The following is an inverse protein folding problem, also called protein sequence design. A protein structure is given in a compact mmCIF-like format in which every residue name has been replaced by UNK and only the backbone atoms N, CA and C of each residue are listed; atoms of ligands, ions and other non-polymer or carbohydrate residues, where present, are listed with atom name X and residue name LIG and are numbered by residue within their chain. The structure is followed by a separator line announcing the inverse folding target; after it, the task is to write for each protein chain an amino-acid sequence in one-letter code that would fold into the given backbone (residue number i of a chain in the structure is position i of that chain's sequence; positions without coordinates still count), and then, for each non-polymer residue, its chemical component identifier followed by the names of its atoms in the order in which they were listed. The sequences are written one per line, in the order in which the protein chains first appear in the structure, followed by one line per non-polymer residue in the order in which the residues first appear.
data_IF_414261238143
#
_entry.id   IF_414261238143
#
_cell.length_a   1.000
_cell.length_b   1.000
_cell.length_c   1.000
_cell.angle_alpha   90.00
_cell.angle_beta   90.00
_cell.angle_gamma   90.00
#
_symmetry.space_group_name_H-M   'P 1'
#
loop_
_entity.id
_entity.type
_entity.pdbx_description
1 polymer ?
#
# COMPACT_ATOMS: atom_id res chain seq x y z
N UNK A 1 12.81 -21.39 6.64
CA UNK A 1 11.64 -20.71 7.03
C UNK A 1 11.44 -20.57 8.15
N UNK A 2 11.07 -21.33 9.00
CA UNK A 2 10.62 -21.12 10.49
C UNK A 2 10.79 -20.24 11.49
N UNK A 3 12.12 -19.80 11.49
CA UNK A 3 12.69 -18.84 12.61
C UNK A 3 12.32 -17.43 11.61
N UNK A 4 12.55 -17.28 10.74
CA UNK A 4 11.71 -15.55 9.79
C UNK A 4 10.38 -15.47 10.50
N UNK A 5 9.60 -16.43 10.16
CA UNK A 5 8.08 -16.50 10.59
C UNK A 5 7.95 -16.18 12.74
N UNK A 6 8.55 -16.46 13.21
CA UNK A 6 9.11 -16.39 14.64
C UNK A 6 9.48 -15.54 14.82
N UNK A 7 10.74 -14.74 14.04
CA UNK A 7 11.20 -13.24 14.88
C UNK A 7 10.03 -11.81 14.39
N UNK A 8 8.94 -12.19 12.97
CA UNK A 8 8.21 -11.14 12.70
C UNK A 8 7.00 -11.66 13.93
N UNK A 9 6.48 -12.46 14.40
CA UNK A 9 5.79 -12.19 15.97
C UNK A 9 5.95 -11.97 17.15
N UNK A 10 7.20 -12.10 17.28
CA UNK A 10 8.04 -11.66 17.91
C UNK A 10 8.11 -10.03 18.22
N UNK A 11 8.55 -9.26 16.88
CA UNK A 11 8.61 -8.03 16.47
C UNK A 11 7.36 -7.78 16.63
N UNK A 12 6.25 -8.25 16.30
CA UNK A 12 4.79 -7.84 16.37
C UNK A 12 4.13 -8.00 17.96
N UNK A 13 4.69 -8.14 18.53
CA UNK A 13 4.07 -8.10 20.38
C UNK A 13 5.02 -7.77 21.27
N UNK A 14 6.31 -7.46 21.04
CA UNK A 14 7.20 -6.16 21.90
C UNK A 14 6.22 -5.09 21.59
N UNK A 15 5.39 -4.75 21.91
CA UNK A 15 4.60 -3.72 21.85
C UNK A 15 5.38 -2.67 22.71
N UNK A 16 5.86 -1.53 21.93
CA UNK A 16 6.54 -0.09 22.15
C UNK A 16 4.99 0.39 22.15
N UNK A 17 4.67 0.79 23.72
CA UNK A 17 3.28 1.85 23.65
C UNK A 17 3.25 2.83 23.50
N UNK A 18 3.89 3.24 22.28
CA UNK A 18 3.57 4.53 22.40
C UNK A 18 2.45 4.98 23.16
N UNK A 19 2.38 6.26 23.52
CA UNK A 19 0.95 6.68 24.06
C UNK A 19 0.22 7.56 23.32
N UNK A 20 -1.01 7.70 23.00
CA UNK A 20 -1.60 7.84 21.88
C UNK A 20 -1.71 9.49 22.10
N UNK A 21 -1.30 10.20 22.73
CA UNK A 21 -0.27 11.94 23.02
C UNK A 21 0.51 11.90 22.04
N UNK A 22 1.58 11.07 22.21
CA UNK A 22 2.65 11.01 21.31
C UNK A 22 2.24 10.63 20.07
N UNK A 23 1.64 10.16 19.60
CA UNK A 23 1.11 9.93 18.36
C UNK A 23 0.56 10.88 16.93
N UNK A 24 -0.22 11.53 18.18
CA UNK A 24 -1.11 13.07 17.76
C UNK A 24 -0.08 14.31 17.62
N UNK A 25 1.48 14.23 18.02
CA UNK A 25 2.22 15.11 17.81
C UNK A 25 3.36 15.01 16.97
N UNK A 26 3.19 13.63 16.45
CA UNK A 26 4.07 13.10 14.89
C UNK A 26 3.63 13.72 13.62
N UNK A 27 4.73 15.01 13.05
CA UNK A 27 4.25 15.90 12.08
C UNK A 27 4.14 14.78 10.68
N UNK A 28 3.27 14.95 9.79
CA UNK A 28 3.23 14.70 8.53
C UNK A 28 4.44 14.05 7.91
N UNK A 29 4.57 12.82 7.15
CA UNK A 29 5.19 12.95 6.26
C UNK A 29 5.93 13.71 5.44
N UNK A 30 6.99 13.93 5.29
CA UNK A 30 7.44 15.61 4.08
C UNK A 30 6.83 15.15 2.73
N UNK A 31 7.11 13.94 2.05
CA UNK A 31 5.99 13.39 1.12
C UNK A 31 4.90 13.82 0.86
N UNK A 32 3.86 13.50 1.74
CA UNK A 32 2.45 14.43 1.83
C UNK A 32 2.18 15.76 1.59
N UNK A 33 3.37 16.19 1.80
CA UNK A 33 3.22 18.11 1.63
C UNK A 33 4.13 18.91 0.81
N UNK A 34 5.07 17.89 -0.04
CA UNK A 34 5.71 17.97 -1.14
C UNK A 34 5.75 16.96 -2.39
N UNK A 35 4.95 17.82 -3.05
CA UNK A 35 4.67 16.92 -4.51
C UNK A 35 5.84 16.68 -5.56
N UNK A 36 6.84 17.48 -5.35
CA UNK A 36 7.80 17.02 -6.23
C UNK A 36 8.39 15.65 -5.08
N UNK A 37 8.89 15.95 -4.17
CA UNK A 37 9.43 14.97 -3.41
C UNK A 37 8.30 13.86 -3.56
N UNK A 38 7.38 13.55 -3.41
CA UNK A 38 6.41 12.79 -3.73
C UNK A 38 6.31 12.13 -5.36
N UNK A 39 6.17 13.03 -6.31
CA UNK A 39 6.15 12.77 -7.28
C UNK A 39 7.91 11.64 -8.02
N UNK A 40 9.12 12.69 -7.55
CA UNK A 40 10.44 11.51 -7.43
C UNK A 40 10.30 10.51 -6.49
N UNK A 41 9.76 10.17 -5.72
CA UNK A 41 9.59 9.01 -4.84
C UNK A 41 9.22 8.11 -5.48
N UNK A 42 7.86 8.66 -5.83
CA UNK A 42 7.06 7.54 -6.96
C UNK A 42 7.61 7.07 -8.26
N UNK A 43 8.30 7.94 -8.95
CA UNK A 43 9.26 7.29 -9.88
C UNK A 43 10.39 6.45 -10.22
N UNK A 44 10.68 6.88 -8.93
CA UNK A 44 11.86 6.14 -8.06
C UNK A 44 11.40 4.74 -8.12
N UNK A 45 10.58 4.65 -7.00
CA UNK A 45 9.74 3.10 -6.94
C UNK A 45 9.51 2.50 -8.23
N UNK A 46 9.08 3.11 -9.45
CA UNK A 46 8.65 2.43 -10.89
C UNK A 46 9.81 2.13 -11.46
N UNK A 47 11.39 3.12 -11.20
CA UNK A 47 12.23 2.54 -11.73
C UNK A 47 12.97 1.41 -11.16
N UNK A 48 12.46 1.09 -9.81
CA UNK A 48 14.01 0.05 -9.09
C UNK A 48 12.30 -1.02 -8.41
N UNK A 49 11.34 -1.03 -8.54
CA UNK A 49 10.32 -1.98 -7.78
C UNK A 49 9.40 -2.13 -9.24
N UNK A 50 9.23 -1.70 -10.36
CA UNK A 50 8.47 -1.61 -10.78
C UNK A 50 7.09 -1.45 -10.55
N UNK A 51 7.05 -0.19 -9.91
CA UNK A 51 5.66 0.12 -9.38
C UNK A 51 4.49 0.62 -10.76
N UNK A 52 3.25 -0.23 -10.18
CA UNK A 52 2.49 -0.54 -11.36
C UNK A 52 0.99 -1.60 -11.27
N UNK A 53 0.48 -1.62 -11.93
CA UNK A 53 -0.05 -0.84 -13.66
C UNK A 53 0.13 0.54 -13.60
N UNK A 54 0.46 1.29 -14.59
CA UNK A 54 0.02 2.84 -14.50
C UNK A 54 -1.50 3.31 -14.16
N UNK A 55 -2.12 2.64 -14.99
CA UNK A 55 -3.81 2.55 -14.71
C UNK A 55 -4.15 1.25 -14.14
N UNK A 56 -4.56 1.42 -12.78
CA UNK A 56 -4.74 0.56 -11.72
C UNK A 56 -5.97 -0.26 -12.29
N UNK A 57 -7.12 0.63 -13.31
CA UNK A 57 -8.33 0.10 -13.89
C UNK A 57 -7.96 -0.42 -15.53
N UNK A 58 -7.11 -0.29 -15.56
CA UNK A 58 -6.27 -1.36 -17.30
C UNK A 58 -5.98 -2.51 -16.47
N UNK A 59 -6.39 -3.91 -16.24
CA UNK A 59 -5.51 -5.16 -16.41
C UNK A 59 -4.44 -5.30 -17.08
N UNK A 60 -3.01 -5.12 -17.22
CA UNK A 60 -1.84 -5.33 -18.24
C UNK A 60 -1.67 -6.79 -17.65
N UNK A 61 -2.12 -8.17 -18.80
CA UNK A 61 -1.54 -8.92 -18.70
C UNK A 61 -0.17 -9.44 -18.56
N UNK A 62 0.65 -8.46 -19.55
CA UNK A 62 1.53 -8.32 -19.46
C UNK A 62 2.71 -7.82 -18.20
N UNK A 63 2.42 -7.10 -17.15
CA UNK A 63 2.74 -6.73 -15.99
C UNK A 63 2.63 -7.78 -15.08
N UNK A 64 1.56 -8.38 -15.15
CA UNK A 64 1.33 -9.85 -14.33
C UNK A 64 2.21 -10.78 -14.63
N UNK A 65 2.02 -10.91 -15.72
CA UNK A 65 2.97 -12.15 -15.80
C UNK A 65 4.28 -11.92 -15.60
N UNK A 66 4.86 -10.78 -15.95
CA UNK A 66 6.51 -10.08 -15.65
C UNK A 66 6.47 -10.24 -14.09
N UNK A 67 5.94 -9.92 -13.24
CA UNK A 67 5.57 -9.36 -11.45
C UNK A 67 5.58 -11.18 -11.41
N UNK A 68 4.78 -12.26 -11.64
CA UNK A 68 4.61 -13.66 -11.08
C UNK A 68 6.18 -14.07 -11.30
N UNK A 69 6.83 -13.87 -12.73
CA UNK A 69 7.99 -14.46 -12.47
C UNK A 69 9.37 -13.83 -11.92
N UNK A 70 9.11 -13.12 -11.22
CA UNK A 70 9.99 -12.14 -9.55
C UNK A 70 9.37 -13.04 -8.63
N UNK A 71 8.17 -13.81 -8.34
CA UNK A 71 8.00 -14.77 -7.27
C UNK A 71 8.15 -16.06 -7.62
N UNK A 72 8.88 -16.83 -6.88
CA UNK A 72 9.30 -18.75 -7.19
C UNK A 72 7.88 -18.99 -7.33
N UNK A 73 6.71 -20.08 -8.47
CA UNK A 73 6.09 -20.74 -8.59
C UNK A 73 4.89 -19.82 -7.91
N UNK A 74 5.34 -18.51 -8.52
CA UNK A 74 3.31 -17.87 -8.51
C UNK A 74 3.52 -17.81 -9.64
N UNK A 75 1.76 -17.60 -10.13
CA UNK A 75 1.10 -17.61 -11.03
C UNK A 75 0.50 -16.18 -11.32
N UNK A 76 0.40 -15.49 -12.77
CA UNK A 76 -0.01 -14.15 -12.72
C UNK A 76 -1.31 -13.59 -11.91
N UNK A 77 -2.15 -14.92 -11.97
CA UNK A 77 -3.20 -14.53 -10.99
C UNK A 77 -3.21 -14.63 -9.33
N UNK A 78 -1.83 -15.27 -8.81
CA UNK A 78 -1.44 -14.94 -7.66
C UNK A 78 -0.74 -13.83 -7.42
N UNK A 79 -0.37 -13.17 -8.53
CA UNK A 79 0.38 -11.93 -8.52
C UNK A 79 -0.50 -10.53 -8.86
N UNK A 80 -1.53 -10.67 -9.41
CA UNK A 80 -2.26 -9.87 -9.09
C UNK A 80 -3.19 -9.79 -7.52
N UNK A 81 -2.89 -10.80 -6.78
CA UNK A 81 -3.79 -10.55 -5.82
C UNK A 81 -2.57 -9.29 -4.74
N UNK A 82 -1.37 -9.19 -5.53
CA UNK A 82 -0.13 -8.64 -4.21
C UNK A 82 -0.57 -7.16 -4.67
N UNK A 83 -1.17 -6.45 -3.96
CA UNK A 83 -1.96 -4.89 -3.52
C UNK A 83 -1.24 -4.15 -2.96
N UNK A 84 -1.13 -2.82 -3.39
CA UNK A 84 -0.79 -2.41 -2.24
C UNK A 84 -1.65 -1.94 -0.76
N UNK A 85 -3.07 -2.44 -1.77
CA UNK A 85 -4.31 -2.39 -0.73
C UNK A 85 -4.10 -3.00 0.88
N UNK A 86 -3.29 -4.42 0.36
CA UNK A 86 -3.06 -5.70 1.89
C UNK A 86 -1.56 -5.60 1.92
N UNK A 87 -0.54 -4.63 1.46
CA UNK A 87 0.62 -4.50 1.92
C UNK A 87 0.89 -4.00 3.27
N UNK A 88 1.84 -4.82 4.03
CA UNK A 88 2.50 -4.08 5.30
C UNK A 88 2.77 -2.92 5.56
N UNK A 89 3.66 -2.30 4.50
CA UNK A 89 3.81 -1.10 4.00
C UNK A 89 2.78 0.43 3.49
N UNK A 90 1.71 -0.37 3.52
CA UNK A 90 0.59 1.04 2.96
C UNK A 90 -0.23 1.12 4.07
N UNK A 91 -0.30 2.31 4.54
CA UNK A 91 -0.99 2.94 5.52
C UNK A 91 -2.05 3.93 4.83
N UNK A 92 -3.26 3.30 5.88
CA UNK A 92 -4.39 4.22 5.70
C UNK A 92 -5.02 4.06 7.33
N UNK A 93 -4.07 4.60 7.99
CA UNK A 93 -4.23 4.88 9.58
C UNK A 93 -5.42 6.80 9.59
N UNK A 94 -5.99 6.61 10.50
CA UNK A 94 -7.24 8.10 10.14
C UNK A 94 -6.24 9.19 10.57
N UNK A 95 -5.05 8.96 11.29
CA UNK A 95 -3.80 9.84 11.01
C UNK A 95 -3.21 10.22 9.93
N UNK A 96 -2.72 8.98 9.18
CA UNK A 96 -2.14 9.21 8.04
C UNK A 96 -3.38 9.41 6.70
N UNK A 97 -4.26 9.51 6.83
CA UNK A 97 -5.51 10.03 5.71
C UNK A 97 -5.26 11.46 5.79
N UNK A 98 -5.35 11.92 7.25
CA UNK A 98 -5.13 13.48 7.36
C UNK A 98 -4.23 14.01 6.77
N UNK A 99 -3.03 13.62 7.00
CA UNK A 99 -1.92 14.09 6.03
C UNK A 99 -1.85 14.00 4.29
N UNK A 100 -2.75 13.40 3.86
CA UNK A 100 -3.11 13.16 2.95
C UNK A 100 -4.31 14.42 1.97
N UNK A 101 -3.31 15.20 1.35
CA UNK A 101 -4.59 16.52 0.75
C UNK A 101 -5.24 15.73 -0.54
N UNK A 102 -6.55 14.43 -0.13
CA UNK A 102 -7.04 14.00 -1.20
C UNK A 102 -8.19 15.26 -0.82
N UNK A 103 -8.64 15.97 -1.97
CA UNK A 103 -9.96 16.34 -2.26
C UNK A 103 -10.66 16.06 -1.79
N UNK A 104 -12.02 16.09 -1.20
CA UNK A 104 -12.89 15.49 -1.11
C UNK A 104 -13.94 15.20 -2.67
N UNK A 105 -13.29 16.06 -3.95
CA UNK A 105 -13.90 15.94 -4.72
C UNK A 105 -13.04 14.49 -5.94
N UNK A 106 -12.19 14.32 -5.37
CA UNK A 106 -11.36 13.05 -6.01
C UNK A 106 -11.76 12.24 -5.26
N UNK A 107 -13.10 11.89 -5.24
CA UNK A 107 -14.25 10.24 -4.92
C UNK A 107 -12.90 9.48 -6.05
N UNK A 108 -12.82 8.58 -4.93
CA UNK A 108 -12.33 6.89 -5.45
C UNK A 108 -12.64 7.02 -6.82
N UNK A 109 -11.56 6.73 -7.84
CA UNK A 109 -11.91 6.65 -9.25
C UNK A 109 -12.70 5.30 -9.99
N UNK A 110 -12.99 4.94 -8.74
CA UNK A 110 -13.66 4.12 -9.18
C UNK A 110 -15.05 4.54 -8.99
N UNK A 111 -15.18 5.55 -8.61
CA UNK A 111 -16.92 6.03 -8.54
C UNK A 111 -17.51 6.74 -10.03
N UNK A 112 -16.45 7.05 -10.76
CA UNK A 112 -16.41 7.88 -12.14
C UNK A 112 -16.89 6.46 -13.01
N UNK A 113 -16.62 5.15 -12.80
CA UNK A 113 -16.30 4.28 -13.83
C UNK A 113 -18.01 3.81 -13.38
N UNK A 114 -18.53 3.21 -14.88
CA UNK A 114 -20.44 3.39 -15.14
C UNK A 114 -19.96 1.70 -14.29
N UNK A 115 -21.48 2.03 -13.33
CA UNK A 115 -21.58 0.44 -12.66
C UNK A 115 -21.93 -0.66 -13.33
N UNK A 116 -21.93 -0.72 -14.39
CA UNK A 116 -21.75 -1.99 -14.77
C UNK A 116 -20.78 -2.58 -15.51
N UNK A 117 -19.85 -1.51 -15.79
CA UNK A 117 -18.19 -1.44 -16.22
C UNK A 117 -17.55 -1.85 -14.62
N UNK A 118 -17.81 -1.16 -13.56
CA UNK A 118 -17.67 -1.69 -11.90
C UNK A 118 -17.75 -2.98 -12.09
N UNK A 119 -18.97 -3.50 -12.10
CA UNK A 119 -19.84 -4.84 -11.88
C UNK A 119 -18.46 -5.81 -12.32
N UNK A 120 -17.82 -5.72 -14.29
CA UNK A 120 -17.47 -6.14 -14.48
C UNK A 120 -15.79 -6.42 -14.01
N UNK A 121 -15.52 -5.51 -13.94
CA UNK A 121 -14.04 -4.84 -13.15
C UNK A 121 -14.13 -5.53 -11.96
N UNK A 122 -14.76 -6.10 -11.44
CA UNK A 122 -14.97 -6.57 -10.16
C UNK A 122 -14.49 -8.21 -10.20
N UNK A 123 -15.28 -8.71 -11.03
CA UNK A 123 -15.44 -9.82 -11.86
C UNK A 123 -13.93 -10.96 -12.34
N UNK A 124 -13.71 -9.73 -13.07
CA UNK A 124 -12.32 -9.78 -13.81
C UNK A 124 -10.87 -9.37 -12.44
N UNK A 125 -11.37 -8.82 -11.81
CA UNK A 125 -10.32 -8.53 -10.91
C UNK A 125 -10.50 -9.78 -9.86
N UNK A 126 -9.64 -10.71 -10.39
CA UNK A 126 -9.67 -11.72 -8.95
C UNK A 126 -9.22 -11.62 -7.51
N UNK A 127 -10.03 -10.74 -6.76
CA UNK A 127 -9.72 -10.72 -5.58
C UNK A 127 -9.09 -9.46 -4.87
N UNK A 128 -9.68 -8.24 -4.55
CA UNK A 128 -8.96 -7.53 -3.46
C UNK A 128 -9.11 -8.79 -2.06
N UNK A 129 -7.97 -8.92 -1.88
CA UNK A 129 -8.44 -9.76 -0.66
C UNK A 129 -9.18 -9.37 0.23
N UNK A 130 -9.74 -10.23 1.03
CA UNK A 130 -10.40 -9.95 1.99
C UNK A 130 -10.13 -9.28 3.22
N UNK A 131 -10.13 -7.88 3.58
CA UNK A 131 -10.01 -6.87 4.44
C UNK A 131 -8.93 -5.61 3.74
N UNK A 132 -8.44 -5.69 2.05
CA UNK A 132 -7.91 -4.67 2.39
C UNK A 132 -8.63 -3.63 1.92
N UNK A 133 -7.53 -2.52 1.75
CA UNK A 133 -7.96 -0.92 1.70
C UNK A 133 -8.17 -0.58 0.62
N UNK A 134 -9.36 -0.24 0.31
CA UNK A 134 -9.25 0.47 -0.88
C UNK A 134 -9.20 2.36 -1.15
N UNK A 135 -8.93 2.60 -2.29
CA UNK A 135 -8.17 4.48 -2.75
C UNK A 135 -6.67 4.45 -2.43
N UNK A 136 -6.54 5.82 -1.95
CA UNK A 136 -5.06 6.19 -1.81
C UNK A 136 -4.88 6.09 -0.28
N UNK A 137 -3.60 5.54 -0.05
CA UNK A 137 -2.62 5.54 1.43
C UNK A 137 -1.35 6.24 1.26
N UNK A 138 -0.54 5.72 2.02
CA UNK A 138 0.91 5.92 2.32
C UNK A 138 1.62 5.30 1.97
N UNK A 139 2.91 4.80 1.44
CA UNK A 139 3.91 4.06 1.11
C UNK A 139 5.01 4.20 1.96
N UNK A 140 5.31 3.33 2.69
CA UNK A 140 5.97 3.89 3.81
C UNK A 140 7.77 3.04 3.61
N UNK A 141 7.12 2.24 2.42
CA UNK A 141 8.72 1.71 1.75
C UNK A 141 9.75 2.61 0.66
N UNK A 142 8.88 3.07 0.21
CA UNK A 142 9.17 4.27 -1.13
C UNK A 142 8.75 5.71 -0.83
N UNK A 143 8.17 5.75 0.44
CA UNK A 143 7.78 7.24 0.87
C UNK A 143 6.76 8.15 -0.02
N UNK A 144 5.87 7.90 -0.49
CA UNK A 144 4.96 8.48 -1.54
C UNK A 144 3.56 7.95 -1.60
N UNK A 145 2.73 8.78 -1.61
CA UNK A 145 1.27 8.63 -1.66
C UNK A 145 1.09 7.50 -2.60
N UNK A 146 0.02 6.48 -2.55
CA UNK A 146 0.25 5.08 -3.69
C UNK A 146 -1.50 5.17 -3.66
N UNK A 147 -1.99 4.37 -4.55
CA UNK A 147 -3.51 3.93 -4.54
C UNK A 147 -3.23 2.31 -4.27
N UNK A 148 -4.61 1.93 -3.84
CA UNK A 148 -4.23 0.21 -3.26
C UNK A 148 -4.45 -0.60 -4.57
N UNK A 149 -4.82 -0.03 -5.52
CA UNK A 149 -5.18 -1.03 -6.58
C UNK A 149 -3.63 -1.10 -7.36
N UNK A 150 -2.39 -0.69 -6.70
CA UNK A 150 -1.22 -1.17 -7.53
C UNK A 150 -0.51 -1.80 -6.66
N UNK A 151 0.61 -2.18 -7.46
CA UNK A 151 1.69 -3.14 -7.26
C UNK A 151 3.31 -3.05 -7.22
N UNK A 152 3.78 -3.25 -6.61
CA UNK A 152 5.61 -3.29 -6.71
C UNK A 152 5.52 -4.63 -6.56
N UNK A 153 7.46 -5.15 -7.10
CA UNK A 153 7.95 -6.03 -6.35
C UNK A 153 8.38 -5.37 -5.15
N UNK A 154 7.96 -5.03 -4.21
CA UNK A 154 8.63 -4.89 -2.86
C UNK A 154 7.42 -5.18 -1.87
N UNK A 155 6.01 -5.66 -2.55
CA UNK A 155 5.31 -5.97 -1.70
C UNK A 155 5.39 -7.18 -0.56
N UNK A 156 4.30 -7.05 0.48
CA UNK A 156 4.78 -8.23 1.31
C UNK A 156 3.20 -7.92 2.16
N UNK A 157 2.99 -9.12 2.53
CA UNK A 157 1.66 -9.42 2.59
C UNK A 157 1.26 -8.96 4.05
N UNK A 158 0.34 -9.10 5.09
CA UNK A 158 -0.13 -8.76 6.18
C UNK A 158 -0.48 -7.01 6.62
N UNK A 159 -0.46 -6.35 5.65
CA UNK A 159 -1.35 -4.79 5.65
C UNK A 159 -2.47 -5.13 5.29
N UNK A 160 -3.37 -3.93 5.23
CA UNK A 160 -2.82 -2.54 5.32
C UNK A 160 -2.56 -2.17 6.49
N UNK A 161 -1.94 -1.17 7.24
CA UNK A 161 -1.76 -0.38 8.71
C UNK A 161 -3.41 0.75 8.57
N UNK A 162 -4.18 0.34 9.74
CA UNK A 162 -5.10 0.76 10.17
C UNK A 162 -4.91 1.32 11.14
N UNK A 163 -4.16 1.41 11.97
CA UNK A 163 -4.14 1.99 13.26
C UNK A 163 -3.18 3.46 13.36
N UNK A 164 -3.37 4.50 14.59
CA UNK A 164 -1.93 5.41 14.18
C UNK A 164 -0.82 4.62 15.34
N UNK A 165 -1.13 3.83 15.87
CA UNK A 165 -0.05 3.51 16.69
C UNK A 165 1.02 2.28 15.47
N UNK A 166 0.26 1.70 14.80
CA UNK A 166 1.16 1.01 13.43
C UNK A 166 1.75 2.02 12.37
N UNK A 167 1.23 3.04 12.45
CA UNK A 167 1.61 4.25 11.32
C UNK A 167 2.88 4.97 12.06
N UNK A 168 2.94 5.35 13.55
CA UNK A 168 3.79 5.62 14.57
C UNK A 168 4.83 5.13 14.32
N UNK A 169 4.58 3.91 14.54
CA UNK A 169 6.03 2.52 15.07
C UNK A 169 6.98 2.47 13.18
N UNK A 170 5.70 2.64 11.99
CA UNK A 170 6.72 2.61 10.78
C UNK A 170 7.52 4.12 10.59
N UNK A 171 7.05 5.41 10.86
CA UNK A 171 7.21 6.66 10.89
C UNK A 171 8.69 6.67 12.18
N UNK A 172 8.62 6.30 13.03
CA UNK A 172 9.57 6.22 14.39
C UNK A 172 10.77 5.42 13.98
N UNK A 173 10.99 4.96 13.06
CA UNK A 173 11.76 3.77 12.67
C UNK A 173 12.64 2.85 13.80
N UNK A 174 11.96 3.08 14.79
CA UNK A 174 12.57 1.96 15.86
C UNK A 174 13.13 0.37 15.28
N UNK A 175 14.12 0.74 14.60
CA UNK A 175 14.11 -0.46 14.60
C UNK A 175 15.31 -1.20 15.73
N UNK A 176 15.25 -1.92 16.60
CA UNK A 176 15.57 -2.77 17.54
C UNK A 176 16.44 -3.70 16.71
#
# INVERSE_FOLDING_TARGET
MKLLFENWRKYLNEGITITIEKVKELACPEPTQDLDLNTKNRDRSREKADYGPMNPLEPSMGYWKLAAGKWAGATPKEAMGQRCGNCVAFDVSPRMLECLPISTEQTDPMSMVDEQLRGKMMDDFPGFPEGAALGFGYCWMWKFKCHSARACNTWAGGGPIKTDGQSAQWQTGKKK
#
